data_IF_019401917348
#
_entry.id   IF_019401917348
#
_cell.length_a   1.000
_cell.length_b   1.000
_cell.length_c   1.000
_cell.angle_alpha   90.00
_cell.angle_beta   90.00
_cell.angle_gamma   90.00
#
_symmetry.space_group_name_H-M   'P 1'
#
loop_
_entity.id
_entity.type
_entity.pdbx_description
1 polymer ?
#
# COMPACT_ATOMS: atom_id res chain seq x y z
N UNK A 1 37.30 -31.94 -18.03
CA UNK A 1 37.09 -31.80 -19.56
C UNK A 1 35.76 -30.55 -19.51
N UNK A 2 35.79 -30.37 -21.12
CA UNK A 2 35.05 -29.45 -21.51
C UNK A 2 33.72 -29.66 -21.60
N UNK A 3 33.09 -30.94 -21.83
CA UNK A 3 32.10 -31.71 -21.71
C UNK A 3 31.46 -32.09 -20.10
N UNK A 4 32.26 -32.19 -19.18
CA UNK A 4 31.79 -31.68 -17.35
C UNK A 4 31.37 -30.68 -16.96
N UNK A 5 32.00 -29.74 -17.86
CA UNK A 5 31.80 -28.09 -17.50
C UNK A 5 30.93 -28.06 -18.32
N UNK A 6 30.33 -28.31 -19.74
CA UNK A 6 29.22 -27.47 -19.89
C UNK A 6 27.80 -28.40 -19.46
N UNK A 7 27.99 -29.39 -18.85
CA UNK A 7 27.23 -30.39 -17.63
C UNK A 7 26.99 -29.61 -16.45
N UNK A 8 28.09 -28.77 -15.96
CA UNK A 8 27.84 -28.40 -14.68
C UNK A 8 26.87 -26.79 -14.75
N UNK A 9 27.52 -26.23 -15.86
CA UNK A 9 26.97 -24.87 -16.99
C UNK A 9 25.29 -25.19 -16.98
N UNK A 10 24.78 -26.19 -17.33
CA UNK A 10 23.73 -26.64 -18.08
C UNK A 10 22.64 -26.70 -16.56
N UNK A 11 23.18 -27.68 -15.59
CA UNK A 11 22.44 -27.97 -14.39
C UNK A 11 22.57 -25.86 -13.49
N UNK A 12 24.32 -25.30 -13.68
CA UNK A 12 22.99 -24.02 -13.12
C UNK A 12 22.63 -23.05 -13.02
N UNK A 13 22.13 -23.38 -14.75
CA UNK A 13 21.02 -22.29 -15.53
C UNK A 13 19.72 -22.75 -15.32
N UNK A 14 19.66 -24.39 -15.32
CA UNK A 14 18.06 -24.80 -14.84
C UNK A 14 18.08 -24.23 -13.34
N UNK A 15 18.89 -24.65 -12.65
CA UNK A 15 18.79 -24.13 -10.71
C UNK A 15 18.29 -22.85 -11.25
N UNK A 16 18.92 -21.89 -11.65
CA UNK A 16 18.46 -20.56 -11.67
C UNK A 16 17.50 -19.78 -12.40
N UNK A 17 17.14 -21.16 -13.29
CA UNK A 17 15.53 -20.80 -14.29
C UNK A 17 14.44 -20.87 -12.89
N UNK A 18 14.80 -22.22 -12.40
CA UNK A 18 13.54 -22.83 -11.09
C UNK A 18 13.76 -21.70 -10.39
N UNK A 19 14.80 -21.04 -9.65
CA UNK A 19 14.73 -20.16 -8.90
C UNK A 19 14.38 -18.64 -8.74
N UNK A 20 14.65 -18.70 -10.19
CA UNK A 20 13.80 -17.40 -11.11
C UNK A 20 12.29 -17.32 -10.94
N UNK A 21 11.68 -18.62 -10.84
CA UNK A 21 10.29 -18.98 -11.00
C UNK A 21 9.42 -19.20 -9.91
N UNK A 22 10.36 -19.93 -9.14
CA UNK A 22 10.22 -19.81 -7.64
C UNK A 22 9.89 -18.66 -7.03
N UNK A 23 10.85 -17.58 -7.32
CA UNK A 23 10.75 -15.80 -6.71
C UNK A 23 9.49 -14.75 -7.12
N UNK A 24 9.43 -15.31 -9.09
CA UNK A 24 8.50 -14.73 -9.57
C UNK A 24 7.03 -15.30 -8.91
N UNK A 25 6.29 -17.04 -8.87
CA UNK A 25 5.95 -17.16 -7.99
C UNK A 25 5.41 -16.59 -6.92
N UNK A 26 6.18 -16.46 -5.97
CA UNK A 26 6.31 -16.24 -4.57
C UNK A 26 5.78 -14.71 -4.45
N UNK A 27 6.28 -13.68 -5.51
CA UNK A 27 5.99 -12.23 -5.39
C UNK A 27 4.56 -12.27 -6.36
N UNK A 28 3.76 -12.96 -6.93
CA UNK A 28 2.83 -13.32 -7.14
C UNK A 28 1.95 -13.57 -6.05
N UNK A 29 1.92 -14.40 -5.50
CA UNK A 29 1.64 -14.72 -4.11
C UNK A 29 1.36 -13.60 -3.19
N UNK A 30 2.44 -13.14 -2.43
CA UNK A 30 2.83 -11.87 -2.14
C UNK A 30 1.68 -10.81 -2.38
N UNK A 31 1.78 -10.56 -3.51
CA UNK A 31 0.98 -9.10 -4.03
C UNK A 31 -0.46 -9.83 -4.47
N UNK A 32 -1.05 -10.77 -4.09
CA UNK A 32 -2.49 -11.17 -4.28
C UNK A 32 -3.27 -10.18 -3.38
N UNK A 33 -4.52 -10.26 -3.59
CA UNK A 33 -5.63 -9.38 -2.90
C UNK A 33 -6.41 -10.05 -1.69
N UNK A 34 -6.20 -11.75 -1.64
CA UNK A 34 -6.10 -12.17 -0.04
C UNK A 34 -4.80 -11.69 1.06
N UNK A 35 -3.49 -11.88 0.28
CA UNK A 35 -2.69 -11.50 0.84
C UNK A 35 -2.64 -10.07 1.59
N UNK A 36 -3.26 -9.19 1.11
CA UNK A 36 -3.10 -7.53 1.41
C UNK A 36 -4.36 -7.70 2.50
N UNK A 37 -5.59 -8.19 2.39
CA UNK A 37 -6.43 -8.18 2.99
C UNK A 37 -6.32 -9.13 4.31
N UNK A 38 -5.36 -10.04 4.41
CA UNK A 38 -4.59 -10.67 5.80
C UNK A 38 -4.46 -10.33 6.82
N UNK A 39 -3.44 -9.12 5.71
CA UNK A 39 -2.45 -8.03 6.35
C UNK A 39 -3.13 -7.24 7.07
N UNK A 40 -4.03 -6.38 6.16
CA UNK A 40 -4.53 -5.07 6.73
C UNK A 40 -5.57 -5.55 8.17
N UNK A 41 -6.31 -6.72 8.06
CA UNK A 41 -7.37 -6.78 9.18
C UNK A 41 -6.48 -7.78 9.82
N UNK A 42 -5.17 -7.73 10.37
CA UNK A 42 -4.32 -7.82 11.24
C UNK A 42 -3.87 -6.83 11.85
N UNK A 43 -3.73 -5.41 11.41
CA UNK A 43 -3.41 -4.29 11.89
C UNK A 43 -1.80 -4.23 11.71
N UNK A 44 -1.35 -5.34 11.48
CA UNK A 44 0.34 -5.28 11.37
C UNK A 44 0.87 -4.93 10.23
N UNK A 45 0.74 -3.75 9.91
CA UNK A 45 0.99 -3.11 8.47
C UNK A 45 2.72 -3.32 8.23
N UNK A 46 2.98 -3.90 7.11
CA UNK A 46 4.72 -3.13 6.81
C UNK A 46 5.09 -2.91 4.72
N UNK A 47 5.78 -2.35 4.55
CA UNK A 47 6.15 -2.26 3.42
C UNK A 47 6.45 -3.38 2.14
N UNK A 48 4.82 -4.31 2.27
CA UNK A 48 4.93 -5.47 1.52
C UNK A 48 4.66 -5.34 0.20
N UNK A 49 4.70 -5.60 -0.92
CA UNK A 49 4.24 -5.56 -2.16
C UNK A 49 3.33 -4.78 -2.97
N UNK A 50 2.27 -4.93 -2.05
CA UNK A 50 1.14 -4.82 -2.85
C UNK A 50 0.82 -3.04 -2.24
N UNK A 51 1.50 -2.90 -1.19
CA UNK A 51 1.29 -1.41 -0.70
C UNK A 51 2.27 -0.26 -1.59
N UNK A 52 2.81 -1.04 -2.56
CA UNK A 52 4.02 -0.04 -3.52
C UNK A 52 3.83 -0.62 -5.13
N UNK A 53 2.53 -1.31 -5.02
CA UNK A 53 2.39 -1.80 -6.50
C UNK A 53 1.27 -1.00 -6.52
N UNK A 54 1.32 -0.09 -7.78
CA UNK A 54 0.67 0.66 -9.12
C UNK A 54 -0.65 -0.50 -9.93
N UNK A 55 0.39 -1.14 -10.18
CA UNK A 55 -0.73 -2.51 -10.76
C UNK A 55 -1.90 -3.50 -9.72
N UNK A 56 -1.25 -3.32 -8.87
CA UNK A 56 -1.89 -3.77 -7.23
C UNK A 56 -3.37 -3.22 -7.54
N UNK A 57 -3.32 -1.88 -7.45
CA UNK A 57 -3.98 -0.88 -6.66
C UNK A 57 -4.64 -0.76 -7.78
N UNK A 58 -4.39 -0.25 -9.39
CA UNK A 58 -5.32 -0.24 -10.81
C UNK A 58 -5.94 -1.28 -10.57
N UNK A 59 -5.87 -2.56 -10.29
CA UNK A 59 -6.52 -4.15 -10.42
C UNK A 59 -7.44 -3.83 -8.82
N UNK A 60 -7.34 -3.32 -8.13
CA UNK A 60 -8.18 -4.21 -6.86
C UNK A 60 -8.60 -2.96 -6.25
N UNK A 61 -8.43 -1.52 -6.12
CA UNK A 61 -8.25 -0.06 -5.24
C UNK A 61 -10.41 -0.63 -5.07
N UNK A 62 -10.93 -0.99 -5.94
CA UNK A 62 -12.49 -1.23 -5.79
C UNK A 62 -12.92 -1.94 -4.66
N UNK A 63 -12.20 -3.02 -4.66
CA UNK A 63 -12.31 -3.93 -3.44
C UNK A 63 -12.24 -3.77 -2.45
N UNK A 64 -11.54 -2.23 -1.71
CA UNK A 64 -11.56 -1.88 -0.53
C UNK A 64 -13.10 -1.63 -0.10
N UNK A 65 -14.20 -1.27 -0.78
CA UNK A 65 -15.35 -0.87 -0.95
C UNK A 65 -16.11 -2.13 -0.14
N UNK A 66 -15.53 -3.25 -0.63
CA UNK A 66 -16.31 -4.60 -0.05
C UNK A 66 -16.38 -4.92 1.59
N UNK A 67 -17.98 -5.65 1.55
CA UNK A 67 -18.61 -5.57 2.98
C UNK A 67 -18.49 -4.53 3.86
N UNK A 68 -18.96 -3.14 2.87
CA UNK A 68 -19.40 -1.99 3.55
C UNK A 68 -17.96 -1.12 4.25
N UNK A 69 -17.20 -1.50 3.26
CA UNK A 69 -15.68 -0.46 3.68
C UNK A 69 -14.97 -1.10 4.83
N UNK A 70 -14.69 -2.58 4.95
CA UNK A 70 -14.40 -2.99 5.89
C UNK A 70 -12.97 -2.14 6.03
N UNK A 71 -12.32 -2.89 5.10
CA UNK A 71 -10.83 -2.44 5.43
C UNK A 71 -10.38 -1.55 5.43
N UNK A 72 -11.11 -0.05 5.06
CA UNK A 72 -10.89 1.47 4.68
C UNK A 72 -11.25 1.70 6.49
N UNK A 73 -12.44 1.31 6.80
CA UNK A 73 -12.57 1.16 8.65
C UNK A 73 -11.01 0.41 9.10
N UNK A 74 -10.73 -0.13 9.16
CA UNK A 74 -9.45 -0.99 9.66
C UNK A 74 -8.46 0.05 9.63
N UNK A 75 -8.54 0.50 8.26
CA UNK A 75 -7.21 1.16 8.08
C UNK A 75 -7.22 2.81 8.47
N UNK A 76 -8.38 3.41 8.70
CA UNK A 76 -8.44 4.59 9.74
C UNK A 76 -8.14 4.36 10.77
N UNK A 77 -8.66 3.01 11.16
CA UNK A 77 -8.76 2.81 13.22
C UNK A 77 -7.09 2.80 13.20
N UNK A 78 -6.48 2.27 12.49
CA UNK A 78 -5.00 1.80 12.53
C UNK A 78 -4.56 3.35 12.66
N UNK A 79 -5.07 4.16 12.41
CA UNK A 79 -4.46 5.80 12.93
C UNK A 79 -4.98 6.08 13.64
N UNK A 80 -5.95 5.74 14.36
CA UNK A 80 -6.26 6.53 16.29
C UNK A 80 -5.22 5.88 17.14
N UNK A 81 -4.51 7.13 18.04
CA UNK A 81 -3.97 6.64 19.00
C UNK A 81 -4.09 5.74 20.13
N UNK A 82 -5.48 5.35 20.22
CA UNK A 82 -5.70 4.53 20.56
C UNK A 82 -5.21 2.98 20.43
N UNK A 83 -5.28 2.70 19.12
CA UNK A 83 -4.89 1.14 18.42
C UNK A 83 -3.40 1.09 18.84
N UNK A 84 -2.57 1.96 19.71
CA UNK A 84 -1.10 2.27 19.41
C UNK A 84 -0.45 1.38 18.17
N UNK A 85 -0.58 1.84 16.90
CA UNK A 85 -0.03 1.16 16.06
C UNK A 85 1.61 1.71 15.85
N UNK A 86 2.83 0.87 15.38
CA UNK A 86 3.66 1.37 15.40
C UNK A 86 3.93 2.16 14.04
N UNK A 87 5.06 3.35 14.14
CA UNK A 87 4.60 4.27 12.83
C UNK A 87 5.32 3.70 11.84
N UNK A 88 5.60 2.81 11.28
CA UNK A 88 5.46 1.84 10.10
C UNK A 88 3.88 1.75 9.99
N UNK A 89 3.14 1.20 10.79
CA UNK A 89 1.89 0.86 9.79
C UNK A 89 0.99 2.00 9.99
N UNK A 90 1.58 3.42 10.91
CA UNK A 90 0.76 4.73 10.10
C UNK A 90 1.35 5.21 9.40
N UNK A 91 2.51 4.75 8.68
CA UNK A 91 2.93 5.46 7.19
C UNK A 91 2.32 4.26 6.18
N UNK A 92 2.33 3.31 6.41
CA UNK A 92 1.73 2.12 5.09
C UNK A 92 0.30 2.28 5.35
N UNK A 93 -0.68 3.08 6.83
CA UNK A 93 -2.31 3.13 6.64
C UNK A 93 -2.08 4.36 5.48
N UNK A 94 -1.79 5.80 6.10
CA UNK A 94 -1.92 7.12 5.77
C UNK A 94 -1.15 6.84 3.74
N UNK A 95 -0.58 5.77 3.68
CA UNK A 95 0.00 6.01 2.26
C UNK A 95 -1.42 4.87 0.93
N UNK A 96 -1.96 3.82 1.83
CA UNK A 96 -3.02 2.84 1.35
C UNK A 96 -3.97 3.73 1.54
N UNK A 97 -4.74 4.92 2.49
CA UNK A 97 -5.82 5.82 2.44
C UNK A 97 -5.20 6.57 1.44
N UNK A 98 -4.57 7.56 0.95
CA UNK A 98 -3.99 8.30 0.18
C UNK A 98 -4.25 7.51 -1.32
N UNK A 99 -3.91 6.20 -1.71
CA UNK A 99 -4.71 5.73 -2.82
C UNK A 99 -5.50 5.57 -2.60
N UNK A 100 -6.18 5.10 -1.83
CA UNK A 100 -8.04 5.07 -2.43
C UNK A 100 -8.54 6.29 -2.28
N UNK A 101 -8.28 7.16 -1.60
CA UNK A 101 -8.84 8.27 -2.10
C UNK A 101 -8.68 9.10 -3.69
N UNK A 102 -7.59 8.78 -3.88
CA UNK A 102 -7.03 9.58 -5.45
C UNK A 102 -7.58 7.87 -6.36
N UNK A 103 -7.46 7.13 -6.12
CA UNK A 103 -8.49 6.25 -6.93
C UNK A 103 -10.17 5.50 -7.41
N UNK A 104 -10.50 5.51 -5.98
CA UNK A 104 -12.01 5.13 -6.02
C UNK A 104 -12.85 6.43 -5.77
N UNK A 105 -14.00 6.76 -6.70
CA UNK A 105 -15.11 7.62 -7.26
C UNK A 105 -15.27 8.36 -5.90
N UNK A 106 -15.55 7.41 -5.43
CA UNK A 106 -16.41 7.98 -3.74
C UNK A 106 -15.26 7.80 -2.89
N UNK A 107 -14.78 7.64 -2.76
CA UNK A 107 -13.21 7.37 -1.58
C UNK A 107 -13.79 8.20 -0.92
N UNK A 108 -12.86 9.88 -1.27
CA UNK A 108 -12.95 10.50 -0.68
C UNK A 108 -14.09 10.70 0.83
N UNK A 109 -15.41 10.65 0.06
CA UNK A 109 -16.76 10.71 0.58
C UNK A 109 -16.58 9.69 1.81
N UNK A 110 -16.54 8.71 1.57
CA UNK A 110 -16.38 7.29 2.85
C UNK A 110 -15.16 7.81 3.62
N UNK A 111 -14.53 8.10 3.30
CA UNK A 111 -12.90 8.44 4.37
C UNK A 111 -13.46 9.60 5.01
N UNK A 112 -14.61 10.87 4.51
CA UNK A 112 -15.27 12.02 5.42
C UNK A 112 -15.89 11.18 6.37
N UNK A 113 -16.85 10.67 5.59
CA UNK A 113 -18.04 9.89 6.69
C UNK A 113 -17.36 9.22 8.23
N UNK A 114 -16.14 8.41 7.97
CA UNK A 114 -15.00 7.96 8.88
C UNK A 114 -14.11 8.66 9.65
N UNK A 115 -14.26 10.01 9.23
CA UNK A 115 -13.14 11.12 9.90
C UNK A 115 -11.82 10.81 9.75
N UNK A 116 -11.74 10.31 8.31
CA UNK A 116 -9.92 9.97 7.93
C UNK A 116 -9.04 11.07 7.80
N UNK A 117 -9.46 11.98 7.35
CA UNK A 117 -9.25 13.69 7.37
C UNK A 117 -8.68 13.91 8.88
N UNK A 118 -9.11 14.37 9.71
CA UNK A 118 -9.07 14.47 10.82
C UNK A 118 -7.63 13.55 11.84
N UNK A 119 -7.86 12.10 11.40
CA UNK A 119 -7.14 10.81 11.39
C UNK A 119 -5.59 11.04 11.39
N UNK A 120 -5.91 11.85 10.04
CA UNK A 120 -4.50 12.09 9.13
C UNK A 120 -3.47 13.61 9.88
N UNK A 121 -4.49 14.73 10.14
CA UNK A 121 -4.06 15.69 10.31
C UNK A 121 -3.29 15.82 11.89
N UNK A 122 -4.22 14.33 12.84
CA UNK A 122 -3.36 14.53 13.50
C UNK A 122 -2.09 14.00 13.65
N UNK A 123 -1.81 13.32 12.63
CA UNK A 123 -0.30 12.50 12.81
C UNK A 123 0.32 13.73 11.84
N UNK A 124 -0.19 14.84 11.25
CA UNK A 124 1.17 15.83 10.71
C UNK A 124 2.10 16.26 11.82
N UNK A 125 1.61 16.49 13.27
CA UNK A 125 2.56 16.10 14.22
C UNK A 125 3.42 15.21 14.92
N UNK A 126 3.24 14.05 14.13
CA UNK A 126 3.95 12.90 14.55
C UNK A 126 5.61 12.89 14.78
N UNK A 127 6.24 12.60 15.98
CA UNK A 127 7.97 12.55 16.08
C UNK A 127 8.79 11.85 14.83
N UNK A 128 8.09 10.77 14.10
CA UNK A 128 8.56 10.20 12.80
C UNK A 128 8.09 11.04 11.68
N UNK A 129 9.36 10.79 11.07
CA UNK A 129 9.42 12.15 9.63
C UNK A 129 8.67 11.30 8.39
N UNK A 130 8.60 10.13 8.39
CA UNK A 130 8.17 9.18 7.23
C UNK A 130 6.14 9.41 7.52
N UNK A 131 6.23 9.18 8.82
CA UNK A 131 4.79 9.07 9.29
C UNK A 131 3.87 10.20 8.80
N UNK A 132 4.87 11.47 9.06
CA UNK A 132 4.09 12.64 8.76
C UNK A 132 4.28 13.45 7.33
N UNK A 133 5.22 12.42 6.89
CA UNK A 133 4.95 12.40 5.29
C UNK A 133 4.19 12.23 4.54
N UNK A 134 3.36 10.64 4.88
CA UNK A 134 2.78 9.92 4.31
C UNK A 134 1.14 10.19 4.95
N UNK A 135 0.89 10.82 6.01
CA UNK A 135 0.16 11.51 6.53
C UNK A 135 -0.50 12.85 6.10
N UNK A 136 0.77 14.05 5.32
CA UNK A 136 0.48 15.30 4.89
C UNK A 136 -0.31 14.72 3.16
N UNK A 137 0.06 13.48 2.62
CA UNK A 137 -0.38 12.59 1.12
C UNK A 137 -1.42 12.53 1.29
N UNK A 138 -1.97 11.80 2.34
CA UNK A 138 -3.27 11.47 2.62
C UNK A 138 -3.94 12.27 3.17
N UNK A 139 -3.92 12.98 3.50
CA UNK A 139 -4.71 14.55 3.83
C UNK A 139 -5.11 15.39 2.47
N UNK A 140 -3.60 15.48 2.02
CA UNK A 140 -4.59 16.23 0.44
C UNK A 140 -4.62 15.38 -0.56
N UNK A 141 -4.82 13.94 -0.51
CA UNK A 141 -5.70 13.12 -1.21
C UNK A 141 -6.79 13.42 -0.66
N UNK A 142 -7.24 13.62 0.39
CA UNK A 142 -8.86 13.25 0.86
C UNK A 142 -9.39 14.95 0.77
N UNK A 143 -8.97 15.96 0.93
CA UNK A 143 -9.04 17.33 0.42
C UNK A 143 -9.01 17.42 -0.79
N UNK A 144 -7.75 17.44 -1.79
CA UNK A 144 -8.03 17.66 -2.93
C UNK A 144 -7.89 16.88 -3.75
N UNK A 145 -8.97 17.20 -4.98
CA UNK A 145 -9.75 16.02 -5.96
C UNK A 145 -8.22 15.78 -6.75
N UNK A 146 -8.20 14.63 -7.45
CA UNK A 146 -7.24 14.13 -8.05
C UNK A 146 -6.58 14.99 -9.07
N UNK A 147 -7.77 15.78 -9.88
CA UNK A 147 -7.00 16.62 -10.68
C UNK A 147 -6.19 17.92 -9.98
N UNK A 148 -7.09 17.94 -9.36
CA UNK A 148 -5.64 19.10 -8.11
C UNK A 148 -4.72 18.66 -7.82
N UNK A 149 -4.41 17.49 -7.60
CA UNK A 149 -3.52 16.64 -7.00
C UNK A 149 -2.00 16.96 -8.05
N UNK A 150 -3.02 16.15 -9.37
CA UNK A 150 -1.90 16.01 -10.50
C UNK A 150 -1.41 17.66 -10.68
N UNK A 151 -2.56 19.20 -10.99
CA UNK A 151 -2.01 20.06 -10.83
C UNK A 151 -0.25 20.44 -10.27
N UNK A 152 -0.85 20.41 -8.75
CA UNK A 152 0.16 20.82 -7.64
C UNK A 152 1.62 19.58 -7.90
N UNK A 153 1.07 19.12 -8.35
CA UNK A 153 2.46 18.32 -8.78
C UNK A 153 3.22 18.21 -9.77
N UNK A 154 2.63 18.71 -10.89
CA UNK A 154 3.16 19.66 -12.19
C UNK A 154 3.85 21.37 -11.75
N UNK A 155 3.10 21.70 -10.36
CA UNK A 155 3.49 23.23 -10.40
C UNK A 155 4.78 23.23 -9.17
N UNK A 156 4.92 22.13 -8.62
CA UNK A 156 5.75 21.70 -7.31
C UNK A 156 7.22 21.19 -8.42
N UNK A 157 7.25 20.52 -9.66
CA UNK A 157 8.45 20.05 -10.50
C UNK A 157 9.02 21.12 -11.18
#
# INVERSE_FOLDING_TARGET
SLLAQAWEDGDVVEALTAVKDAVAAASLSACSWDAYRAEVLSGRLAWSPPHTSDAFWAAHAGKLDDRGGQLVRVLVRVLDPAAASTPLALAVACSDLARYAALVPHGRSVLADLHGKEAGMRLLAHPDPDVRRHALAAVQGMVLGRDRMQYLNAVGA
#
